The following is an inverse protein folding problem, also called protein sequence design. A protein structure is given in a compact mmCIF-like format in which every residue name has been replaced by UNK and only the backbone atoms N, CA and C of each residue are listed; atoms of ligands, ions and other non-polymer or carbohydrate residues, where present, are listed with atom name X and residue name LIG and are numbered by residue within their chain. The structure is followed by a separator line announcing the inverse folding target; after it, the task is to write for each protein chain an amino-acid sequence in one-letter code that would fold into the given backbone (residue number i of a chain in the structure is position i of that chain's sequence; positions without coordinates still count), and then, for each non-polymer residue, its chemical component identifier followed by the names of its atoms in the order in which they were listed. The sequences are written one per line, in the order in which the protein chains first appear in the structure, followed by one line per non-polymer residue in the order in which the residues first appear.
data_IF_199945191997
#
_entry.id   IF_199945191997
#
_cell.length_a   1.000
_cell.length_b   1.000
_cell.length_c   1.000
_cell.angle_alpha   90.00
_cell.angle_beta   90.00
_cell.angle_gamma   90.00
#
_symmetry.space_group_name_H-M   'P 1'
#
loop_
_entity.id
_entity.type
_entity.pdbx_description
1 polymer ?
#
# COMPACT_ATOMS: atom_id res chain seq x y z
N UNK A 1 -2.58 14.76 19.32
CA UNK A 1 -1.68 13.89 19.62
C UNK A 1 -1.44 12.81 19.87
N UNK A 2 -1.50 11.60 19.24
CA UNK A 2 -1.29 10.47 20.01
C UNK A 2 0.08 9.87 20.11
N UNK A 3 0.36 9.00 21.29
CA UNK A 3 1.71 8.99 21.76
C UNK A 3 1.76 7.01 22.15
N UNK A 4 2.31 6.58 21.07
CA UNK A 4 2.85 4.76 21.43
C UNK A 4 4.12 4.51 21.21
N UNK A 5 4.70 3.60 22.31
CA UNK A 5 5.51 3.05 22.05
C UNK A 5 5.51 2.17 21.28
N UNK A 6 6.39 1.47 20.19
CA UNK A 6 6.33 -0.06 19.13
C UNK A 6 7.73 -0.19 19.05
N UNK A 7 7.60 -1.88 19.37
CA UNK A 7 8.64 -2.36 19.21
C UNK A 7 8.70 -3.15 17.70
N UNK A 8 9.90 -3.32 17.71
CA UNK A 8 10.09 -4.08 15.91
C UNK A 8 9.57 -3.10 14.99
N UNK A 9 9.52 -2.09 14.77
CA UNK A 9 8.87 -1.00 13.94
C UNK A 9 10.13 -0.04 13.53
N UNK A 10 10.56 0.43 11.83
CA UNK A 10 11.19 1.53 11.61
C UNK A 10 10.37 1.65 10.45
N UNK A 11 10.06 3.15 10.75
CA UNK A 11 9.31 3.40 9.50
C UNK A 11 10.50 4.05 8.30
N UNK A 12 11.80 4.42 8.21
CA UNK A 12 12.33 4.41 7.24
C UNK A 12 12.43 3.35 7.08
N UNK A 13 13.15 1.87 7.22
CA UNK A 13 13.01 0.66 6.54
C UNK A 13 11.25 0.02 5.73
N UNK A 14 10.25 0.75 6.16
CA UNK A 14 8.80 0.18 5.76
C UNK A 14 9.02 1.39 4.40
N UNK A 15 8.96 2.18 4.76
CA UNK A 15 9.09 3.31 3.48
C UNK A 15 10.02 2.96 2.69
N UNK A 16 11.32 2.27 2.64
CA UNK A 16 12.05 1.93 1.55
C UNK A 16 11.80 0.45 1.30
N UNK A 17 11.23 -0.06 1.34
CA UNK A 17 10.92 -1.39 1.40
C UNK A 17 10.01 -1.85 -0.37
N UNK A 18 9.54 -0.80 -0.35
CA UNK A 18 8.81 -0.79 -1.45
C UNK A 18 7.66 -1.36 -1.72
N UNK A 19 7.01 -1.66 -0.58
CA UNK A 19 5.44 -2.34 -0.52
C UNK A 19 4.54 -1.07 -0.66
N UNK A 20 4.50 0.15 -0.30
CA UNK A 20 3.39 1.29 -0.79
C UNK A 20 4.49 2.79 -1.25
N UNK A 21 3.56 3.10 -1.85
CA UNK A 21 3.40 4.42 -2.75
C UNK A 21 3.08 5.63 -2.16
N UNK A 22 2.59 5.44 -1.33
CA UNK A 22 1.76 7.12 -0.81
C UNK A 22 2.35 7.19 0.19
N UNK A 23 3.87 7.00 1.39
CA UNK A 23 4.36 7.41 1.81
C UNK A 23 5.08 8.61 1.66
N UNK A 24 5.00 9.59 2.09
CA UNK A 24 5.43 10.96 1.62
C UNK A 24 6.97 11.38 3.05
N UNK A 25 7.93 11.47 3.16
CA UNK A 25 8.79 12.14 3.54
C UNK A 25 8.99 13.44 3.79
N UNK A 26 8.41 13.78 5.45
CA UNK A 26 8.17 15.23 5.54
C UNK A 26 9.65 16.03 6.30
N UNK A 27 10.18 14.69 7.20
CA UNK A 27 11.50 15.22 7.57
C UNK A 27 12.26 14.27 8.40
N UNK A 28 13.66 14.42 7.94
CA UNK A 28 14.88 13.38 9.20
C UNK A 28 15.88 14.64 9.37
N UNK A 29 15.96 14.04 10.60
CA UNK A 29 16.88 14.78 11.30
C UNK A 29 16.88 14.66 13.16
N UNK A 30 18.12 14.34 13.26
CA UNK A 30 18.43 13.74 14.60
C UNK A 30 18.33 12.68 14.74
N UNK A 31 17.86 11.48 14.01
CA UNK A 31 17.47 10.01 14.23
C UNK A 31 15.71 10.33 14.78
N UNK A 32 15.55 11.15 13.87
CA UNK A 32 13.51 11.47 13.94
C UNK A 32 13.28 11.29 12.62
N UNK A 33 12.53 10.34 12.12
CA UNK A 33 12.37 10.73 10.75
C UNK A 33 10.09 10.52 10.64
N UNK A 34 10.27 11.25 9.98
CA UNK A 34 8.68 11.86 9.76
C UNK A 34 7.70 11.77 8.29
N UNK A 35 6.60 11.02 8.45
CA UNK A 35 6.03 10.82 7.28
C UNK A 35 4.83 10.95 6.98
N UNK A 36 4.04 11.65 5.62
CA UNK A 36 2.52 11.43 5.85
C UNK A 36 2.53 10.56 4.98
N UNK A 37 1.41 9.37 5.10
CA UNK A 37 0.79 8.33 4.73
C UNK A 37 -0.45 8.89 4.63
N UNK A 38 -0.82 8.48 3.15
CA UNK A 38 -2.28 8.26 2.72
C UNK A 38 -2.83 6.53 2.54
N UNK A 39 -3.80 6.56 3.55
CA UNK A 39 -4.23 4.95 3.10
C UNK A 39 -6.05 4.81 3.96
N UNK A 40 -6.87 4.07 3.27
CA UNK A 40 -7.92 3.74 3.62
C UNK A 40 -8.89 5.32 3.30
N UNK A 41 -8.54 5.99 2.74
CA UNK A 41 -8.96 7.12 2.68
C UNK A 41 -9.00 8.82 3.91
N UNK A 42 -7.95 8.40 4.18
CA UNK A 42 -7.07 9.21 5.26
C UNK A 42 -5.68 9.29 5.16
N UNK A 43 -5.42 10.44 6.08
CA UNK A 43 -4.09 10.88 6.29
C UNK A 43 -3.15 11.46 7.25
N UNK A 44 -2.37 10.55 7.42
CA UNK A 44 -1.64 10.47 8.84
C UNK A 44 -0.27 10.92 8.58
N UNK A 45 0.04 11.95 9.80
CA UNK A 45 1.71 12.41 10.36
C UNK A 45 1.63 11.67 11.08
N UNK A 46 3.17 10.80 10.84
CA UNK A 46 4.01 10.01 11.83
C UNK A 46 4.69 10.08 12.07
N UNK A 47 5.67 10.58 13.34
CA UNK A 47 7.32 10.47 13.74
C UNK A 47 7.78 9.60 14.36
N UNK A 48 8.96 9.17 14.14
CA UNK A 48 9.42 7.77 15.01
C UNK A 48 10.43 8.54 15.43
N UNK A 49 11.45 8.05 16.94
CA UNK A 49 12.49 8.45 17.31
C UNK A 49 12.54 7.40 18.40
N UNK A 50 13.75 6.34 17.51
CA UNK A 50 14.09 4.96 18.55
C UNK A 50 12.43 4.35 18.24
N UNK A 51 12.27 3.91 19.55
CA UNK A 51 10.46 2.89 19.55
C UNK A 51 9.75 4.24 19.84
N UNK A 52 9.46 5.22 20.45
CA UNK A 52 8.54 6.60 20.46
C UNK A 52 8.19 6.81 19.85
N UNK A 53 6.89 6.73 18.93
CA UNK A 53 5.96 6.95 17.83
C UNK A 53 4.91 8.35 18.28
N UNK A 54 5.05 9.60 17.72
CA UNK A 54 3.93 10.30 17.61
C UNK A 54 3.17 10.43 16.56
N UNK A 55 1.81 10.70 16.58
CA UNK A 55 1.03 10.55 15.02
C UNK A 55 -0.48 11.78 15.12
N UNK A 56 -0.61 11.96 14.08
CA UNK A 56 -1.60 13.21 13.82
C UNK A 56 -2.69 12.36 14.19
N UNK A 57 -3.72 11.53 14.34
CA UNK A 57 -4.65 10.95 15.00
C UNK A 57 -5.03 10.57 16.13
N UNK A 58 -5.76 10.49 16.50
CA UNK A 58 -6.17 10.23 18.03
C UNK A 58 -6.51 8.86 18.21
N UNK A 59 -6.44 8.32 19.61
CA UNK A 59 -6.54 7.01 19.94
C UNK A 59 -7.71 6.12 18.81
N UNK A 60 -9.03 6.49 18.97
CA UNK A 60 -9.96 5.90 18.00
C UNK A 60 -9.72 5.68 16.43
N UNK A 61 -9.05 6.69 16.21
CA UNK A 61 -8.63 6.43 14.71
C UNK A 61 -7.64 5.76 14.40
N UNK A 62 -6.64 5.23 15.90
CA UNK A 62 -5.22 4.67 16.08
C UNK A 62 -5.89 3.04 15.46
N UNK A 63 -6.96 2.93 16.67
CA UNK A 63 -7.33 1.74 16.92
C UNK A 63 -8.08 0.91 15.96
N UNK A 64 -9.06 1.72 15.45
CA UNK A 64 -9.69 2.04 14.10
C UNK A 64 -9.49 1.01 12.43
N UNK A 65 -7.63 1.84 12.58
CA UNK A 65 -7.05 1.66 11.14
C UNK A 65 -5.93 1.50 11.09
N UNK A 66 -5.60 2.23 11.85
CA UNK A 66 -3.62 2.18 12.07
C UNK A 66 -2.88 1.29 12.33
N UNK A 67 -3.76 0.70 13.33
CA UNK A 67 -3.11 -0.55 14.14
C UNK A 67 -3.03 -1.64 12.99
N UNK A 68 -3.98 -1.85 12.43
CA UNK A 68 -3.95 -2.73 11.67
C UNK A 68 -3.57 -2.84 10.42
N UNK A 69 -2.81 -1.46 10.13
CA UNK A 69 -2.33 -1.05 8.65
C UNK A 69 -0.94 -1.48 9.15
N UNK A 70 -0.18 -1.14 10.15
CA UNK A 70 0.95 -1.42 10.33
C UNK A 70 0.89 -2.78 11.07
N UNK A 71 -0.15 -4.23 11.15
CA UNK A 71 -0.37 -5.19 11.69
C UNK A 71 0.50 -5.44 12.35
N UNK A 72 -0.13 -4.52 13.52
CA UNK A 72 0.54 -4.68 15.23
C UNK A 72 0.26 -5.75 15.74
N UNK A 73 -1.14 -6.71 15.35
CA UNK A 73 -1.35 -7.83 16.25
C UNK A 73 -0.18 -9.16 15.42
N UNK A 74 0.58 -8.53 14.92
CA UNK A 74 1.43 -9.88 14.84
C UNK A 74 2.97 -9.58 15.51
N UNK A 75 2.79 -10.77 16.18
CA UNK A 75 4.39 -10.98 16.88
C UNK A 75 5.70 -11.10 16.23
N UNK A 76 5.80 -9.97 15.95
CA UNK A 76 7.43 -9.90 14.90
C UNK A 76 8.83 -9.78 16.00
N UNK A 77 8.53 -10.02 17.04
CA UNK A 77 9.53 -10.61 18.37
C UNK A 77 9.73 -12.06 18.12
N UNK A 78 8.36 -12.63 18.09
CA UNK A 78 8.77 -13.97 18.31
C UNK A 78 9.08 -14.72 17.00
N UNK A 79 8.72 -13.87 16.05
CA UNK A 79 9.45 -14.30 14.64
C UNK A 79 11.58 -13.69 14.34
N UNK A 80 11.59 -12.91 15.21
CA UNK A 80 12.72 -12.64 15.63
C UNK A 80 13.86 -13.58 16.14
N UNK A 81 12.65 -14.26 17.44
CA UNK A 81 13.88 -15.19 18.10
C UNK A 81 13.75 -16.43 17.45
N UNK A 82 12.86 -17.17 15.98
CA UNK A 82 12.98 -17.83 15.28
C UNK A 82 13.84 -18.07 14.61
N UNK A 83 13.97 -16.56 14.20
CA UNK A 83 15.02 -16.04 12.70
C UNK A 83 16.51 -16.45 14.00
N UNK A 84 16.88 -15.63 14.87
CA UNK A 84 18.31 -15.30 15.72
C UNK A 84 18.22 -16.97 16.44
N UNK A 85 17.30 -17.98 16.62
CA UNK A 85 17.75 -19.56 16.97
C UNK A 85 17.83 -20.50 15.87
N UNK A 86 17.82 -19.89 14.86
CA UNK A 86 17.89 -20.78 13.36
C UNK A 86 19.57 -21.35 12.86
N UNK A 87 19.77 -22.04 12.40
CA UNK A 87 21.05 -21.95 11.87
C UNK A 87 21.27 -21.93 10.39
N UNK A 88 20.32 -20.76 10.34
CA UNK A 88 20.84 -20.02 8.71
C UNK A 88 21.55 -18.66 9.52
N UNK A 89 22.54 -18.63 8.73
CA UNK A 89 23.66 -17.48 8.89
C UNK A 89 23.03 -16.12 7.82
N UNK A 90 22.42 -16.66 6.91
CA UNK A 90 22.06 -15.69 5.63
C UNK A 90 20.91 -15.12 6.13
N UNK A 91 20.05 -15.59 6.88
CA UNK A 91 18.61 -14.92 7.24
C UNK A 91 18.92 -14.28 8.50
N UNK A 92 19.79 -14.72 9.45
CA UNK A 92 19.72 -13.67 10.30
C UNK A 92 20.62 -12.40 9.87
N UNK A 93 21.55 -12.75 8.82
CA UNK A 93 21.80 -11.50 8.23
C UNK A 93 21.19 -10.39 7.76
N UNK A 94 20.00 -10.99 6.64
CA UNK A 94 19.30 -10.50 6.44
C UNK A 94 18.35 -9.60 7.40
N UNK A 95 17.83 -10.36 8.36
CA UNK A 95 17.18 -10.00 9.20
C UNK A 95 18.06 -8.39 10.36
N UNK A 96 19.09 -8.82 10.55
CA UNK A 96 20.04 -7.78 10.91
C UNK A 96 19.87 -6.73 10.29
N UNK A 97 19.63 -6.66 9.08
CA UNK A 97 19.10 -5.20 8.07
C UNK A 97 18.12 -4.82 7.71
N UNK A 98 16.82 -5.85 8.29
CA UNK A 98 15.18 -5.17 7.74
C UNK A 98 14.80 -5.89 8.95
N UNK A 99 15.20 -5.50 10.18
CA UNK A 99 13.70 -6.00 11.48
C UNK A 99 13.16 -5.16 11.87
N UNK A 100 13.64 -3.84 11.49
CA UNK A 100 12.04 -3.20 11.67
C UNK A 100 11.12 -2.55 10.32
N UNK A 101 11.13 -3.86 9.39
CA UNK A 101 10.03 -3.84 8.17
C UNK A 101 8.92 -5.16 8.70
N UNK A 102 7.76 -4.22 8.66
CA UNK A 102 6.39 -4.85 8.53
C UNK A 102 5.64 -5.05 7.70
N UNK A 103 4.77 -6.32 7.41
CA UNK A 103 4.28 -6.32 6.53
C UNK A 103 2.63 -5.26 6.37
N UNK A 104 2.61 -4.62 5.55
CA UNK A 104 1.80 -3.53 6.01
C UNK A 104 0.14 -4.36 5.13
N UNK A 105 -0.71 -4.19 6.16
CA UNK A 105 -2.08 -4.51 5.42
C UNK A 105 -2.92 -3.25 4.57
N UNK A 106 -2.29 -3.08 3.36
CA UNK A 106 -2.96 -2.06 2.63
C UNK A 106 -4.36 -2.65 2.22
N UNK A 107 -5.18 -0.89 1.14
CA UNK A 107 -6.60 -1.67 1.08
C UNK A 107 -5.83 -1.80 -0.86
N UNK A 108 -7.12 -3.50 -0.49
CA UNK A 108 -6.81 -4.56 -1.29
C UNK A 108 -7.04 -4.09 -2.78
N UNK A 109 -7.84 -2.57 -3.21
CA UNK A 109 -7.94 -1.92 -4.13
C UNK A 109 -6.89 -1.33 -4.96
N UNK A 110 -6.45 -0.60 -3.57
CA UNK A 110 -4.95 0.56 -4.14
C UNK A 110 -4.27 -0.76 -4.53
N UNK A 111 -4.21 -1.82 -3.88
CA UNK A 111 -3.18 -2.76 -4.16
C UNK A 111 -3.38 -3.25 -5.85
N UNK A 112 -3.99 -3.91 -6.15
CA UNK A 112 -4.52 -4.30 -7.13
C UNK A 112 -3.82 -3.18 -8.70
N UNK A 113 -4.57 -1.98 -8.03
CA UNK A 113 -3.95 -0.83 -9.29
C UNK A 113 -2.76 -0.68 -9.21
N UNK A 114 -2.49 -0.58 -8.00
CA UNK A 114 -0.79 0.20 -7.88
C UNK A 114 0.27 -0.55 -8.45
N UNK A 115 -0.14 -2.00 -7.79
CA UNK A 115 0.29 -3.22 -9.11
C UNK A 115 0.53 -3.77 -10.23
N UNK A 116 -0.76 -3.30 -10.91
CA UNK A 116 -1.36 -3.15 -12.34
C UNK A 116 0.31 -1.67 -12.70
N UNK A 117 0.06 -0.74 -12.48
CA UNK A 117 0.92 0.54 -12.83
C UNK A 117 2.22 -0.13 -12.09
N UNK A 118 2.70 -0.96 -11.10
CA UNK A 118 4.14 -1.21 -11.32
C UNK A 118 4.97 -2.11 -12.10
N UNK A 119 4.52 -2.53 -12.99
CA UNK A 119 4.60 -3.72 -13.75
C UNK A 119 5.61 -3.29 -14.53
N UNK A 120 6.77 -3.87 -14.72
CA UNK A 120 8.17 -3.28 -15.76
C UNK A 120 8.32 -1.88 -15.49
N UNK A 121 8.29 -1.22 -14.40
CA UNK A 121 8.31 -0.01 -14.24
C UNK A 121 9.50 0.37 -12.89
N UNK A 122 9.79 2.00 -12.63
CA UNK A 122 10.60 2.09 -11.20
C UNK A 122 9.84 2.60 -10.06
N UNK A 123 10.39 2.76 -9.02
CA UNK A 123 9.70 3.11 -7.77
C UNK A 123 8.78 4.83 -7.85
N UNK A 124 10.22 5.70 -8.76
CA UNK A 124 9.63 6.99 -8.79
C UNK A 124 8.75 7.38 -10.14
N UNK A 125 8.64 6.78 -10.91
CA UNK A 125 7.78 6.67 -12.02
C UNK A 125 6.30 6.38 -11.43
N UNK A 126 6.22 5.15 -10.48
CA UNK A 126 5.04 4.46 -9.71
C UNK A 126 4.45 5.43 -8.90
N UNK A 127 5.45 6.20 -8.27
CA UNK A 127 4.87 6.78 -7.20
C UNK A 127 3.91 8.45 -8.17
N UNK A 128 4.87 8.62 -8.77
CA UNK A 128 4.17 9.92 -9.42
C UNK A 128 2.95 9.21 -10.00
N UNK A 129 2.62 8.21 -10.88
CA UNK A 129 1.85 7.71 -11.42
C UNK A 129 0.76 7.60 -10.37
N UNK A 130 1.05 6.67 -9.05
CA UNK A 130 0.08 6.79 -8.38
C UNK A 130 -0.40 8.34 -7.73
N UNK A 131 0.66 9.25 -7.33
CA UNK A 131 0.27 10.58 -6.88
C UNK A 131 -0.94 11.08 -7.94
N UNK A 132 -0.52 11.25 -9.12
CA UNK A 132 -1.10 11.93 -10.10
C UNK A 132 -2.23 11.65 -10.56
N UNK A 133 -3.01 9.71 -10.33
CA UNK A 133 -3.93 9.53 -10.35
C UNK A 133 -4.93 10.20 -9.15
N UNK A 134 -4.45 9.60 -7.90
CA UNK A 134 -5.25 10.36 -6.76
C UNK A 134 -5.05 11.77 -6.31
N UNK A 135 -4.63 12.85 -7.27
CA UNK A 135 -4.66 13.95 -7.28
C UNK A 135 -5.97 14.39 -8.18
N UNK A 136 -6.15 13.92 -9.44
CA UNK A 136 -7.04 14.27 -10.59
C UNK A 136 -8.34 13.56 -9.82
N UNK A 137 -8.25 12.30 -9.26
CA UNK A 137 -9.49 11.32 -9.38
C UNK A 137 -10.11 11.25 -8.22
N UNK A 138 -8.72 11.20 -7.18
CA UNK A 138 -8.94 11.27 -5.52
C UNK A 138 -10.42 12.35 -5.14
N UNK A 139 -10.83 11.70 -3.84
CA UNK A 139 -11.37 12.71 -3.14
C UNK A 139 -10.71 13.45 -1.52
N UNK A 140 -10.31 14.75 -1.66
CA UNK A 140 -9.52 15.24 -0.54
C UNK A 140 -9.67 14.42 0.74
N UNK A 141 -8.67 14.04 1.64
CA UNK A 141 -8.75 13.52 2.96
C UNK A 141 -9.26 14.10 3.83
N UNK A 142 -10.10 13.82 5.01
CA UNK A 142 -10.33 14.90 6.00
C UNK A 142 -9.31 15.91 6.49
N UNK A 143 -8.37 15.61 6.49
CA UNK A 143 -7.61 17.09 7.28
C UNK A 143 -6.93 17.97 5.49
N UNK A 144 -7.42 17.34 4.90
CA UNK A 144 -6.51 18.16 3.29
C UNK A 144 -5.04 17.95 3.35
N UNK A 145 -4.52 17.04 3.59
CA UNK A 145 -3.36 16.94 3.36
C UNK A 145 -2.97 15.75 2.28
N UNK A 146 -3.70 15.05 1.35
CA UNK A 146 -3.91 13.95 0.60
C UNK A 146 -4.91 13.89 -0.22
N UNK A 147 -5.13 12.89 -0.81
CA UNK A 147 -6.29 12.53 -1.70
C UNK A 147 -6.58 11.23 -1.28
N UNK A 148 -7.73 10.63 -0.93
CA UNK A 148 -8.31 8.94 -1.43
C UNK A 148 -7.45 8.34 -2.91
N UNK A 149 -7.63 7.27 -2.37
CA UNK A 149 -7.39 6.46 -3.58
C UNK A 149 -8.77 6.25 -4.15
N UNK A 150 -8.83 6.20 -5.88
CA UNK A 150 -9.46 6.98 -6.29
C UNK A 150 -10.35 5.38 -6.75
N UNK A 151 -11.60 4.59 -6.22
CA UNK A 151 -12.44 3.54 -6.16
C UNK A 151 -13.19 3.76 -7.55
N UNK A 152 -13.76 2.44 -8.05
CA UNK A 152 -14.48 2.58 -9.74
C UNK A 152 -15.53 3.37 -9.68
N UNK A 153 -15.70 4.04 -10.26
CA UNK A 153 -16.40 4.83 -11.21
C UNK A 153 -15.92 6.11 -10.88
N UNK A 154 -15.04 6.46 -10.52
CA UNK A 154 -14.58 8.12 -9.73
C UNK A 154 -13.09 8.28 -10.68
N UNK A 155 -12.84 7.25 -11.25
CA UNK A 155 -11.43 7.86 -12.84
C UNK A 155 -12.58 8.11 -13.98
N UNK A 156 -12.15 9.40 -13.94
CA UNK A 156 -12.93 10.07 -15.47
C UNK A 156 -11.79 9.59 -16.89
N UNK A 157 -13.10 9.13 -17.69
CA UNK A 157 -12.59 8.02 -19.06
C UNK A 157 -10.74 9.10 -19.79
N UNK A 158 -10.66 10.21 -19.68
CA UNK A 158 -9.39 11.03 -20.33
C UNK A 158 -8.21 10.41 -19.61
N UNK A 159 -8.93 9.95 -18.39
CA UNK A 159 -7.62 9.37 -17.32
C UNK A 159 -6.38 9.01 -18.00
N UNK A 160 -7.45 8.05 -18.35
CA UNK A 160 -6.53 6.72 -19.13
C UNK A 160 -5.66 7.23 -20.37
N UNK A 161 -6.18 8.50 -21.33
CA UNK A 161 -5.71 8.87 -22.16
C UNK A 161 -4.26 10.02 -21.73
N UNK A 162 -4.88 10.18 -20.86
CA UNK A 162 -3.46 11.25 -20.61
C UNK A 162 -2.42 10.75 -20.44
N UNK A 163 -1.32 10.98 -21.09
CA UNK A 163 0.39 10.56 -20.99
C UNK A 163 1.02 11.31 -20.59
N UNK A 164 0.64 11.98 -19.40
CA UNK A 164 1.13 12.88 -18.48
C UNK A 164 1.12 11.86 -17.27
N UNK A 165 -0.21 11.09 -17.47
CA UNK A 165 -0.21 9.84 -15.90
C UNK A 165 1.09 9.05 -16.00
N UNK A 166 1.86 8.69 -17.37
CA UNK A 166 2.92 7.61 -16.78
C UNK A 166 2.28 6.37 -17.32
N UNK A 167 1.07 6.09 -17.19
CA UNK A 167 0.60 4.77 -17.30
C UNK A 167 1.16 3.79 -18.04
N UNK A 168 0.73 4.39 -20.08
CA UNK A 168 1.76 4.04 -20.94
C UNK A 168 1.08 2.84 -21.10
N UNK A 169 1.28 1.85 -21.60
CA UNK A 169 1.29 0.30 -22.07
C UNK A 169 -0.33 0.35 -21.10
N UNK A 170 -0.03 0.17 -19.77
CA UNK A 170 -1.05 -0.01 -18.64
C UNK A 170 -2.31 0.57 -18.63
N UNK A 171 -2.19 1.54 -19.49
CA UNK A 171 -3.77 2.59 -19.67
C UNK A 171 -5.05 1.76 -19.68
N UNK A 172 -4.85 0.83 -20.73
CA UNK A 172 -5.81 -0.16 -21.60
C UNK A 172 -5.74 -1.07 -20.03
N UNK A 173 -4.67 -1.85 -19.74
CA UNK A 173 -5.47 -2.56 -18.55
C UNK A 173 -6.19 -1.62 -17.19
N UNK A 174 -5.65 -0.56 -16.88
CA UNK A 174 -6.01 0.38 -15.79
C UNK A 174 -7.80 0.26 -16.27
N UNK A 175 -7.94 0.93 -17.25
CA UNK A 175 -9.30 1.22 -17.94
C UNK A 175 -10.41 0.09 -17.82
N UNK A 176 -10.28 -1.32 -18.03
CA UNK A 176 -10.89 -2.08 -17.91
C UNK A 176 -11.04 -2.95 -16.54
N UNK A 177 -9.71 -2.38 -15.52
CA UNK A 177 -9.88 -3.28 -14.17
C UNK A 177 -10.87 -2.25 -13.40
N UNK A 178 -11.04 -0.82 -13.46
CA UNK A 178 -11.66 0.32 -13.43
C UNK A 178 -12.70 -0.39 -13.54
N UNK A 179 -13.48 0.09 -15.01
CA UNK A 179 -14.44 -0.66 -15.44
C UNK A 179 -15.37 -1.63 -15.31
N UNK A 180 -14.28 -3.18 -14.91
CA UNK A 180 -14.63 -4.28 -14.25
C UNK A 180 -15.26 -4.46 -12.80
N UNK A 181 -14.09 -3.45 -12.07
CA UNK A 181 -14.96 -3.34 -10.75
C UNK A 181 -16.08 -2.22 -10.28
N UNK A 182 -16.10 -1.40 -11.40
CA UNK A 182 -17.24 -0.75 -11.50
C UNK A 182 -18.97 -1.72 -11.68
N UNK A 183 -18.63 -2.16 -12.45
CA UNK A 183 -19.48 -3.57 -12.73
C UNK A 183 -19.89 -4.65 -11.91
N UNK A 184 -18.69 -4.66 -11.20
CA UNK A 184 -18.66 -6.05 -10.33
C UNK A 184 -18.60 -5.84 -8.95
N UNK A 185 -18.78 -4.83 -8.10
CA UNK A 185 -18.40 -4.04 -6.94
C UNK A 185 -18.57 -5.14 -5.10
N UNK A 186 -18.54 -6.36 -6.14
CA UNK A 186 -18.59 -6.87 -4.58
C UNK A 186 -17.38 -8.02 -4.69
N UNK A 187 -16.85 -7.83 -6.10
CA UNK A 187 -15.80 -9.21 -6.66
C UNK A 187 -14.56 -9.17 -5.68
N UNK A 188 -14.14 -7.82 -4.86
CA UNK A 188 -12.53 -8.14 -4.26
C UNK A 188 -13.25 -8.99 -2.85
N UNK A 189 -14.52 -8.55 -2.46
CA UNK A 189 -14.91 -8.99 -0.87
C UNK A 189 -15.08 -10.29 -1.15
N UNK A 190 -15.59 -11.01 -2.45
CA UNK A 190 -15.67 -12.57 -2.73
C UNK A 190 -14.44 -13.13 -3.09
N UNK A 191 -13.45 -12.08 -3.77
CA UNK A 191 -11.80 -12.85 -3.77
C UNK A 191 -11.47 -13.04 -2.11
N UNK A 192 -11.85 -12.27 -1.62
CA UNK A 192 -10.77 -12.78 0.11
C UNK A 192 -11.67 -13.19 0.61
N UNK A 193 -12.70 -13.99 0.36
CA UNK A 193 -13.69 -15.31 1.13
C UNK A 193 -12.84 -16.69 0.92
N UNK A 194 -12.18 -16.83 -0.39
CA UNK A 194 -11.27 -17.63 -1.29
C UNK A 194 -9.97 -18.24 -0.39
N UNK A 195 -10.01 -19.49 -0.89
CA UNK A 195 -8.43 -20.39 -0.72
C UNK A 195 -7.44 -19.35 -1.23
N UNK A 196 -6.21 -19.36 -0.99
CA UNK A 196 -5.26 -18.59 -1.91
C UNK A 196 -5.27 -19.21 -3.82
N UNK A 197 -5.53 -20.58 -3.19
CA UNK A 197 -5.48 -21.45 -4.29
C UNK A 197 -6.52 -21.18 -5.42
N UNK A 198 -8.07 -20.53 -4.85
CA UNK A 198 -8.97 -20.70 -5.29
C UNK A 198 -9.14 -19.28 -5.71
N UNK A 199 -8.58 -18.29 -5.28
CA UNK A 199 -8.66 -16.89 -5.43
C UNK A 199 -6.94 -16.46 -6.75
N UNK A 200 -6.31 -17.30 -6.60
CA UNK A 200 -4.77 -17.55 -7.72
C UNK A 200 -5.67 -17.82 -9.05
N UNK A 201 -6.84 -18.82 -9.39
CA UNK A 201 -7.23 -19.80 -10.48
C UNK A 201 -8.37 -18.40 -11.02
N UNK A 202 -9.18 -17.96 -9.72
CA UNK A 202 -10.30 -16.90 -10.75
C UNK A 202 -9.52 -15.75 -10.92
N UNK A 203 -7.92 -15.39 -10.97
CA UNK A 203 -7.53 -14.39 -11.03
C UNK A 203 -6.89 -14.85 -13.14
N UNK A 204 -6.30 -16.09 -12.99
CA UNK A 204 -5.90 -16.64 -13.99
C UNK A 204 -6.80 -16.92 -14.91
N UNK A 205 -8.19 -17.35 -14.80
CA UNK A 205 -9.26 -17.35 -15.92
C UNK A 205 -9.56 -16.50 -16.52
N UNK A 206 -9.75 -15.31 -15.36
CA UNK A 206 -9.61 -13.62 -15.97
C UNK A 206 -9.33 -13.48 -17.51
N UNK A 207 -7.40 -13.80 -16.86
CA UNK A 207 -6.37 -13.76 -17.97
C UNK A 207 -6.70 -14.24 -19.53
N UNK A 208 -7.49 -15.98 -18.56
CA UNK A 208 -7.50 -16.36 -20.39
C UNK A 208 -8.39 -16.02 -21.06
N UNK A 209 -9.77 -15.24 -19.97
CA UNK A 209 -11.25 -14.70 -20.89
C UNK A 209 -10.32 -13.88 -22.08
N UNK A 210 -9.89 -12.80 -21.11
CA UNK A 210 -9.06 -11.54 -22.46
C UNK A 210 -8.49 -12.51 -23.50
N UNK A 211 -7.48 -13.05 -23.35
CA UNK A 211 -7.05 -13.71 -24.65
C UNK A 211 -7.95 -14.26 -25.86
N UNK A 212 -8.64 -14.98 -25.32
CA UNK A 212 -10.21 -15.46 -26.24
C UNK A 212 -10.94 -14.45 -27.08
N UNK A 213 -11.13 -13.52 -26.39
CA UNK A 213 -11.93 -12.02 -26.69
C UNK A 213 -11.29 -11.55 -28.01
N UNK A 214 -9.75 -11.56 -27.29
CA UNK A 214 -8.59 -10.73 -29.02
C UNK A 214 -8.49 -11.68 -30.13
N UNK A 215 -8.99 -12.90 -30.05
CA UNK A 215 -8.69 -13.47 -31.62
C UNK A 215 -10.03 -13.16 -31.65
#
# INVERSE_FOLDING_TARGET
MYKITIDNMDLKQIAESGQCFRWKQIEEKDNTYKYNIAAFGKSLDISQKGNEFELSCDEAEWNAIWRDYFDLDTDYGQIADKINTSDDDHLKLAYSKGSGVRILKQDLWEMVVTFMISQNNNIPRITKSVELLCERSGIKTDNGKGYAFPKPGQVPEEIFEDRSMGFGYRADYLREIYAFAEANPDWLDNLRKLSYDDAMNTLLERKKKKKKVAN
#
